data_IF_263460244700
#
_entry.id   IF_263460244700
#
_cell.length_a   1.000
_cell.length_b   1.000
_cell.length_c   1.000
_cell.angle_alpha   90.00
_cell.angle_beta   90.00
_cell.angle_gamma   90.00
#
_symmetry.space_group_name_H-M   'P 1'
#
loop_
_entity.id
_entity.type
_entity.pdbx_description
1 polymer ?
#
# COMPACT_ATOMS: atom_id res chain seq x y z
N UNK A 1 -42.04 -4.49 8.70
CA UNK A 1 -41.14 -4.05 7.04
C UNK A 1 -40.24 -3.08 7.64
N UNK A 2 -40.47 -1.77 8.34
CA UNK A 2 -39.27 -0.84 8.32
C UNK A 2 -38.23 -1.67 9.50
N UNK A 3 -38.25 -2.06 10.37
CA UNK A 3 -37.13 -3.42 10.99
C UNK A 3 -36.27 -3.74 9.91
N UNK A 4 -36.81 -4.21 8.85
CA UNK A 4 -36.12 -5.07 8.02
C UNK A 4 -34.90 -4.02 7.16
N UNK A 5 -35.58 -2.83 6.61
CA UNK A 5 -35.01 -1.92 6.21
C UNK A 5 -33.92 -1.16 6.74
N UNK A 6 -33.82 -0.85 8.37
CA UNK A 6 -32.98 -0.37 9.18
C UNK A 6 -31.96 -1.63 9.40
N UNK A 7 -32.31 -2.69 9.36
CA UNK A 7 -31.14 -3.98 9.50
C UNK A 7 -30.49 -4.22 8.22
N UNK A 8 -31.23 -3.80 7.10
CA UNK A 8 -30.61 -3.85 5.75
C UNK A 8 -29.34 -2.47 5.48
N UNK A 9 -29.56 -1.01 6.08
CA UNK A 9 -28.64 -0.42 5.81
C UNK A 9 -27.27 -0.54 6.53
N UNK A 10 -27.94 -0.45 8.18
CA UNK A 10 -26.84 -1.00 9.11
C UNK A 10 -25.54 -1.93 8.53
N UNK A 11 -26.15 -3.11 8.11
CA UNK A 11 -25.59 -4.13 7.38
C UNK A 11 -24.28 -3.67 6.71
N UNK A 12 -25.34 -2.73 5.15
CA UNK A 12 -24.69 -2.40 4.09
C UNK A 12 -23.45 -1.00 4.76
N UNK A 13 -23.70 -0.54 6.11
CA UNK A 13 -22.74 0.36 6.75
C UNK A 13 -21.28 -0.31 7.06
N UNK A 14 -21.58 -1.28 8.06
CA UNK A 14 -20.52 -2.30 8.70
C UNK A 14 -19.97 -2.67 7.62
N UNK A 15 -20.59 -3.58 6.05
CA UNK A 15 -19.85 -4.24 4.90
C UNK A 15 -18.86 -2.94 4.38
N UNK A 16 -19.12 -1.56 3.82
CA UNK A 16 -18.95 -0.48 3.59
C UNK A 16 -17.52 -0.38 4.33
N UNK A 17 -17.58 0.10 5.72
CA UNK A 17 -16.62 0.24 6.80
C UNK A 17 -15.70 -0.75 6.37
N UNK A 18 -15.84 -1.71 7.03
CA UNK A 18 -15.21 -3.14 6.67
C UNK A 18 -14.09 -2.73 5.62
N UNK A 19 -14.87 -2.81 4.11
CA UNK A 19 -13.97 -3.04 3.39
C UNK A 19 -12.99 -1.60 3.08
N UNK A 20 -13.49 -0.61 3.85
CA UNK A 20 -12.51 1.10 3.53
C UNK A 20 -11.41 0.20 5.04
N UNK A 21 -11.78 -0.03 5.64
CA UNK A 21 -10.31 -0.51 6.75
C UNK A 21 -9.22 -1.80 5.86
N UNK A 22 -10.13 -2.64 5.26
CA UNK A 22 -8.97 -3.59 4.52
C UNK A 22 -8.49 -3.04 3.24
N UNK A 23 -8.59 -2.03 2.60
CA UNK A 23 -8.41 -1.21 1.79
C UNK A 23 -7.20 -0.26 2.58
N UNK A 24 -7.54 0.10 3.25
CA UNK A 24 -6.41 0.82 4.22
C UNK A 24 -5.22 0.63 4.76
N UNK A 25 -5.59 -0.77 5.27
CA UNK A 25 -4.58 -2.19 5.62
C UNK A 25 -3.32 -2.56 4.86
N UNK A 26 -3.95 -2.71 3.50
CA UNK A 26 -3.44 -2.99 2.10
C UNK A 26 -2.01 -2.09 1.90
N UNK A 27 -2.75 -0.31 2.12
CA UNK A 27 -1.94 0.19 1.30
C UNK A 27 -0.19 0.62 2.78
N UNK A 28 -0.37 -0.24 3.66
CA UNK A 28 0.21 -0.12 4.49
C UNK A 28 1.13 -1.00 4.85
N UNK A 29 1.22 -2.64 4.25
CA UNK A 29 2.10 -3.15 4.06
C UNK A 29 2.64 -3.11 3.02
N UNK A 30 4.43 -3.68 3.26
CA UNK A 30 5.99 -3.58 2.27
C UNK A 30 5.76 -4.58 1.53
N UNK A 31 5.55 -4.82 0.39
CA UNK A 31 5.37 -5.58 -0.78
C UNK A 31 7.53 -5.56 -1.00
N UNK A 32 8.41 -5.99 -0.34
CA UNK A 32 9.75 -6.49 -0.93
C UNK A 32 9.99 -7.39 -1.65
N UNK A 33 8.98 -8.15 -1.99
CA UNK A 33 9.31 -9.30 -2.69
C UNK A 33 8.97 -9.22 -3.95
N UNK A 34 8.29 -8.22 -4.04
CA UNK A 34 7.98 -7.61 -6.05
C UNK A 34 8.54 -6.55 -6.27
N UNK A 35 9.57 -5.60 -5.42
CA UNK A 35 10.29 -4.66 -5.60
C UNK A 35 11.99 -5.47 -5.96
N UNK A 36 12.36 -6.25 -4.68
CA UNK A 36 13.29 -6.83 -5.28
C UNK A 36 13.25 -7.68 -6.86
N UNK A 37 12.48 -8.38 -7.31
CA UNK A 37 12.41 -8.88 -8.70
C UNK A 37 12.31 -7.71 -9.60
N UNK A 38 11.74 -6.36 -9.40
CA UNK A 38 11.91 -5.47 -10.23
C UNK A 38 13.61 -4.90 -10.61
N UNK A 39 13.92 -4.87 -9.17
CA UNK A 39 15.14 -3.72 -9.52
C UNK A 39 16.30 -4.88 -9.84
N UNK A 40 16.21 -6.46 -9.71
CA UNK A 40 17.21 -7.84 -9.88
C UNK A 40 18.21 -7.78 -8.89
N UNK A 41 17.64 -8.14 -7.63
CA UNK A 41 18.24 -7.64 -5.90
C UNK A 41 17.55 -9.23 -5.20
N UNK A 42 18.44 -10.15 -4.50
CA UNK A 42 18.44 -10.94 -3.92
C UNK A 42 17.94 -9.92 -2.26
N UNK A 43 17.31 -10.64 -1.47
CA UNK A 43 17.08 -10.85 -0.37
C UNK A 43 18.73 -10.67 0.49
N UNK A 44 19.85 -11.39 -0.20
CA UNK A 44 20.63 -11.92 0.63
C UNK A 44 21.84 -10.69 0.00
N UNK A 45 21.62 -9.93 -0.93
CA UNK A 45 22.24 -8.76 -1.36
C UNK A 45 21.59 -7.19 -0.48
N UNK A 46 20.53 -7.62 -0.20
CA UNK A 46 20.07 -6.29 1.36
C UNK A 46 20.54 -7.05 2.10
N UNK A 47 20.64 -8.23 2.95
CA UNK A 47 20.95 -7.64 4.33
C UNK A 47 22.43 -7.38 4.20
N UNK A 48 22.93 -7.94 3.23
CA UNK A 48 24.23 -7.55 3.11
C UNK A 48 24.83 -5.89 3.49
N UNK A 49 23.99 -5.27 2.52
CA UNK A 49 23.93 -3.99 2.41
C UNK A 49 23.33 -3.29 3.27
N UNK A 50 22.60 -4.07 4.34
CA UNK A 50 22.01 -3.04 5.74
C UNK A 50 23.18 -3.52 6.93
N UNK A 51 24.13 -4.54 6.89
CA UNK A 51 24.65 -5.12 7.36
C UNK A 51 23.92 -6.24 8.24
N UNK A 52 22.87 -6.58 8.08
CA UNK A 52 22.66 -7.18 8.74
C UNK A 52 22.56 -8.99 8.77
N UNK A 53 21.80 -9.65 9.79
CA UNK A 53 22.10 -10.73 9.42
C UNK A 53 21.00 -11.64 8.03
N UNK A 54 20.94 -12.86 7.64
CA UNK A 54 18.94 -12.87 6.85
C UNK A 54 18.11 -12.71 8.05
N UNK A 55 18.72 -13.58 9.18
CA UNK A 55 17.31 -13.90 10.25
C UNK A 55 17.07 -12.85 10.47
N UNK A 56 17.90 -11.67 11.10
CA UNK A 56 17.51 -10.43 11.15
C UNK A 56 17.01 -9.42 10.65
N UNK A 57 16.81 -9.95 8.92
CA UNK A 57 16.52 -9.09 7.93
C UNK A 57 15.11 -9.60 7.81
N UNK A 58 14.82 -11.10 7.88
CA UNK A 58 13.65 -11.62 7.92
C UNK A 58 12.73 -11.20 8.94
N UNK A 59 13.08 -10.93 10.10
CA UNK A 59 12.46 -10.50 11.10
C UNK A 59 11.87 -9.00 11.14
N UNK A 60 12.66 -8.88 10.58
CA UNK A 60 12.10 -7.17 10.34
C UNK A 60 11.72 -7.04 9.61
N UNK A 61 11.24 -7.60 8.08
CA UNK A 61 10.36 -8.43 7.02
C UNK A 61 9.09 -8.38 7.08
N UNK A 62 8.63 -9.81 8.44
CA UNK A 62 7.91 -10.53 9.11
C UNK A 62 7.48 -9.31 10.01
N UNK A 63 7.81 -8.69 10.53
CA UNK A 63 7.14 -7.69 11.90
C UNK A 63 6.92 -6.38 11.44
N UNK A 64 6.51 -5.68 12.63
CA UNK A 64 6.17 -3.87 12.00
C UNK A 64 7.24 -3.15 11.91
N UNK A 65 8.51 -3.29 10.87
CA UNK A 65 9.68 -2.16 10.85
C UNK A 65 9.43 -0.89 11.73
N UNK A 66 10.56 -0.46 12.24
CA UNK A 66 10.65 0.58 12.38
C UNK A 66 10.80 1.95 11.18
N UNK A 67 10.59 3.03 11.33
CA UNK A 67 10.65 3.94 10.39
C UNK A 67 12.06 4.20 9.50
N UNK A 68 13.31 3.58 10.98
CA UNK A 68 14.90 3.78 10.42
C UNK A 68 15.02 2.77 9.86
N UNK A 69 14.32 1.57 9.73
CA UNK A 69 14.62 0.02 9.40
C UNK A 69 14.12 0.16 7.94
N UNK A 70 13.08 0.97 8.38
CA UNK A 70 12.02 1.33 6.33
C UNK A 70 13.19 2.10 5.50
N UNK A 71 13.88 3.08 6.20
CA UNK A 71 14.54 4.10 5.83
C UNK A 71 15.98 3.41 4.80
N UNK A 72 16.64 2.83 5.48
CA UNK A 72 17.69 1.86 5.79
C UNK A 72 17.41 0.74 4.51
N UNK A 73 16.16 0.39 4.43
CA UNK A 73 15.51 -0.65 3.37
C UNK A 73 15.40 0.39 1.88
N UNK A 74 15.01 1.45 2.07
CA UNK A 74 15.13 1.97 0.72
C UNK A 74 15.97 2.52 0.34
N UNK A 75 17.29 2.89 0.98
CA UNK A 75 18.95 2.93 0.73
C UNK A 75 19.24 1.89 0.29
N UNK A 76 18.72 1.23 0.57
CA UNK A 76 20.09 -0.71 0.01
C UNK A 76 19.35 -1.06 -0.90
N UNK A 77 17.83 -0.83 -1.40
CA UNK A 77 17.25 -1.11 -2.55
C UNK A 77 17.43 0.26 -3.55
N UNK A 78 17.69 1.44 -3.00
CA UNK A 78 18.30 2.42 -3.85
C UNK A 78 16.97 3.04 -4.66
N UNK A 79 15.57 3.04 -4.17
CA UNK A 79 14.23 3.83 -4.19
C UNK A 79 13.98 4.64 -3.37
N UNK A 80 12.95 5.67 -3.78
CA UNK A 80 12.23 6.01 -2.67
C UNK A 80 11.58 5.37 -1.51
N UNK A 81 11.25 5.54 -0.70
CA UNK A 81 10.54 4.91 0.77
C UNK A 81 8.90 5.13 -0.25
N UNK A 82 8.51 5.74 -0.88
CA UNK A 82 7.14 5.58 -1.65
C UNK A 82 6.86 4.48 -2.03
N UNK A 83 8.46 3.97 -2.63
CA UNK A 83 8.03 2.78 -3.60
C UNK A 83 7.98 1.43 -2.75
N UNK A 84 8.34 1.73 -1.40
CA UNK A 84 8.05 0.15 -0.90
C UNK A 84 6.82 -0.38 -0.46
N UNK A 85 5.61 0.99 -0.83
CA UNK A 85 4.31 0.87 -0.50
C UNK A 85 3.29 0.57 -1.77
N UNK A 86 2.54 -0.02 -1.85
CA UNK A 86 1.50 -0.01 -2.68
C UNK A 86 0.84 0.82 -3.15
N UNK A 87 0.76 1.78 -4.27
CA UNK A 87 0.57 2.99 -4.72
C UNK A 87 -1.33 2.42 -4.76
N UNK A 88 -1.81 3.87 -4.36
CA UNK A 88 -3.34 3.51 -4.70
C UNK A 88 -3.37 3.84 -6.05
N UNK A 89 -4.46 2.61 -6.69
CA UNK A 89 -4.93 2.61 -8.02
C UNK A 89 -4.96 4.24 -8.84
N UNK A 90 -4.69 3.87 -10.06
CA UNK A 90 -4.92 5.59 -10.53
C UNK A 90 -6.06 5.32 -10.80
N UNK A 91 -6.70 4.50 -11.23
CA UNK A 91 -7.45 3.77 -12.30
C UNK A 91 -8.97 4.29 -11.61
N UNK A 92 -8.93 4.77 -10.55
CA UNK A 92 -10.35 5.25 -9.68
C UNK A 92 -10.28 6.74 -9.10
N UNK A 93 -9.46 7.43 -9.57
CA UNK A 93 -9.50 8.90 -9.65
C UNK A 93 -10.39 9.30 -11.32
N UNK A 94 -12.10 9.01 -11.32
CA UNK A 94 -12.36 9.59 -12.09
C UNK A 94 -13.16 10.95 -11.76
N UNK A 95 -12.39 11.73 -12.01
CA UNK A 95 -12.87 13.22 -11.98
C UNK A 95 -13.84 13.63 -12.43
N UNK A 96 -15.20 13.58 -12.58
CA UNK A 96 -16.38 13.83 -13.01
C UNK A 96 -16.61 14.79 -12.58
N UNK A 97 -16.94 16.14 -13.96
CA UNK A 97 -17.93 17.16 -13.72
C UNK A 97 -19.20 16.72 -13.39
N UNK A 98 -19.20 17.62 -12.03
CA UNK A 98 -20.79 17.83 -11.31
C UNK A 98 -21.74 18.48 -12.31
N UNK A 99 -21.55 19.32 -13.16
CA UNK A 99 -22.30 19.69 -14.01
C UNK A 99 -22.57 19.54 -14.82
N UNK A 100 -21.75 18.18 -16.19
CA UNK A 100 -21.85 17.91 -17.15
C UNK A 100 -21.83 16.52 -17.31
N UNK A 101 -21.48 15.65 -15.97
CA UNK A 101 -20.86 14.01 -16.13
C UNK A 101 -19.65 13.88 -16.75
N UNK A 102 -18.61 14.29 -17.44
CA UNK A 102 -17.59 14.20 -18.36
C UNK A 102 -16.47 14.07 -17.35
N UNK A 103 -15.57 13.34 -17.96
CA UNK A 103 -14.28 12.93 -17.44
C UNK A 103 -13.69 14.21 -17.04
N UNK A 104 -12.93 14.92 -16.29
CA UNK A 104 -11.98 15.76 -15.98
C UNK A 104 -10.42 15.46 -16.77
N UNK A 105 -9.69 15.51 -17.34
CA UNK A 105 -8.30 15.06 -17.97
C UNK A 105 -7.56 16.40 -17.66
N UNK A 106 -6.58 16.45 -16.75
CA UNK A 106 -5.37 17.36 -15.95
C UNK A 106 -4.66 16.39 -16.70
N UNK A 107 -3.61 17.43 -17.39
CA UNK A 107 -2.40 17.32 -17.95
C UNK A 107 -1.47 18.30 -17.04
N UNK A 108 -0.47 17.65 -16.43
CA UNK A 108 0.59 18.22 -15.75
C UNK A 108 1.79 18.20 -16.51
N UNK A 109 2.06 19.87 -16.71
CA UNK A 109 3.02 20.17 -17.46
C UNK A 109 4.30 20.78 -16.70
#
# INVERSE_FOLDING_TARGET
MIIFVFTLNYILSIQTTFLYLQKKLKYMSIDIDTLLKEKKLSKTDIAKRMGLSRESLYRILSGNPTLDNINKLADAIGCPVAELFEQPNKDNLTLTCPHCGKPINIKVE
#
